data_IF_920980834954
#
_entry.id   IF_920980834954
#
_cell.length_a   1.000
_cell.length_b   1.000
_cell.length_c   1.000
_cell.angle_alpha   90.00
_cell.angle_beta   90.00
_cell.angle_gamma   90.00
#
_symmetry.space_group_name_H-M   'P 1'
#
loop_
_entity.id
_entity.type
_entity.pdbx_description
1 polymer ?
#
# COMPACT_ATOMS: atom_id res chain seq x y z
N UNK A 1 -29.29 -52.66 33.99
CA UNK A 1 -30.16 -51.53 33.10
C UNK A 1 -29.84 -50.19 32.69
N UNK A 2 -29.29 -49.93 31.54
CA UNK A 2 -28.68 -49.14 30.45
C UNK A 2 -29.53 -48.24 30.23
N UNK A 3 -29.42 -47.22 31.05
CA UNK A 3 -30.21 -45.65 30.64
C UNK A 3 -29.73 -45.35 29.51
N UNK A 4 -30.39 -45.38 28.51
CA UNK A 4 -30.38 -44.10 27.08
C UNK A 4 -30.58 -43.05 27.02
N UNK A 5 -29.65 -41.93 27.10
CA UNK A 5 -29.82 -40.88 27.33
C UNK A 5 -30.59 -40.19 25.79
N UNK A 6 -31.60 -39.70 25.89
CA UNK A 6 -32.31 -39.10 25.07
C UNK A 6 -31.03 -37.86 24.22
N UNK A 7 -30.73 -38.53 22.51
CA UNK A 7 -30.19 -37.11 22.34
C UNK A 7 -31.37 -35.96 21.89
N UNK A 8 -30.33 -34.81 22.31
CA UNK A 8 -31.78 -34.03 21.60
C UNK A 8 -31.40 -33.39 20.23
N UNK A 9 -32.46 -33.49 19.42
CA UNK A 9 -31.84 -33.49 18.10
C UNK A 9 -31.79 -31.76 18.30
N UNK A 10 -31.23 -31.02 17.16
CA UNK A 10 -31.89 -29.36 16.49
C UNK A 10 -32.90 -29.31 15.96
N UNK A 11 -33.73 -28.29 16.44
CA UNK A 11 -34.94 -28.12 15.31
C UNK A 11 -34.62 -27.23 14.04
N UNK A 12 -35.61 -28.01 13.10
CA UNK A 12 -34.99 -27.32 11.70
C UNK A 12 -35.02 -26.07 11.79
N UNK A 13 -36.07 -25.37 12.61
CA UNK A 13 -36.61 -23.66 12.89
C UNK A 13 -34.91 -23.07 13.41
N UNK A 14 -34.77 -23.74 13.99
CA UNK A 14 -33.43 -23.39 14.93
C UNK A 14 -32.21 -23.46 13.90
N UNK A 15 -31.80 -24.10 12.88
CA UNK A 15 -30.61 -23.76 12.05
C UNK A 15 -31.24 -23.03 11.32
N UNK A 16 -32.57 -22.75 10.38
CA UNK A 16 -33.07 -21.55 9.70
C UNK A 16 -32.85 -20.61 9.65
N UNK A 17 -33.38 -20.23 11.08
CA UNK A 17 -33.31 -18.47 11.88
C UNK A 17 -31.61 -18.10 11.62
N UNK A 18 -30.35 -19.66 11.95
CA UNK A 18 -28.84 -19.00 12.16
C UNK A 18 -28.41 -18.68 10.71
N UNK A 19 -29.14 -19.60 9.63
CA UNK A 19 -28.35 -19.66 8.49
C UNK A 19 -28.89 -18.08 7.75
N UNK A 20 -29.84 -17.77 8.19
CA UNK A 20 -30.42 -16.16 7.66
C UNK A 20 -29.73 -15.14 8.27
N UNK A 21 -30.12 -14.99 9.73
CA UNK A 21 -29.04 -14.30 10.74
C UNK A 21 -27.52 -14.56 10.00
N UNK A 22 -26.65 -15.10 9.51
CA UNK A 22 -25.05 -15.43 8.86
C UNK A 22 -25.24 -14.82 7.84
N UNK A 23 -26.70 -15.12 6.83
CA UNK A 23 -26.35 -14.31 5.36
C UNK A 23 -27.06 -13.07 5.55
N UNK A 24 -27.50 -12.13 6.45
CA UNK A 24 -27.74 -11.10 6.72
C UNK A 24 -26.00 -10.48 7.11
N UNK A 25 -25.34 -10.95 7.82
CA UNK A 25 -24.57 -10.73 8.54
C UNK A 25 -23.01 -10.35 7.49
N UNK A 26 -23.21 -11.63 7.03
CA UNK A 26 -22.31 -11.88 5.76
C UNK A 26 -22.33 -10.50 4.34
N UNK A 27 -23.47 -10.26 4.55
CA UNK A 27 -23.98 -9.22 3.07
C UNK A 27 -23.12 -7.58 3.47
N UNK A 28 -23.57 -7.95 5.05
CA UNK A 28 -23.19 -6.05 5.55
C UNK A 28 -21.76 -6.24 5.65
N UNK A 29 -21.07 -7.55 6.34
CA UNK A 29 -19.65 -7.62 6.11
C UNK A 29 -18.85 -7.44 4.82
N UNK A 30 -19.18 -8.02 3.93
CA UNK A 30 -18.40 -7.71 2.37
C UNK A 30 -18.72 -6.48 2.06
N UNK A 31 -19.49 -5.64 1.96
CA UNK A 31 -19.35 -4.25 1.26
C UNK A 31 -18.79 -3.80 2.32
N UNK A 32 -18.68 -3.41 3.85
CA UNK A 32 -17.59 -2.59 4.79
C UNK A 32 -16.38 -3.56 4.56
N UNK A 33 -15.96 -4.56 4.12
CA UNK A 33 -14.46 -5.21 3.83
C UNK A 33 -13.65 -4.69 2.92
N UNK A 34 -14.21 -4.08 1.53
CA UNK A 34 -14.31 -3.44 0.39
C UNK A 34 -13.34 -2.10 0.93
N UNK A 35 -14.09 -1.68 1.80
CA UNK A 35 -13.19 0.03 2.14
C UNK A 35 -12.04 0.17 2.76
N UNK A 36 -12.46 -1.11 4.19
CA UNK A 36 -11.41 -1.15 4.77
C UNK A 36 -9.58 -1.86 4.10
N UNK A 37 -10.34 -2.64 3.48
CA UNK A 37 -9.01 -3.18 2.18
C UNK A 37 -8.76 -2.32 1.85
N UNK A 38 -9.26 -1.48 0.66
CA UNK A 38 -8.60 -0.19 0.25
C UNK A 38 -7.81 0.76 1.30
N UNK A 39 -8.41 1.02 2.25
CA UNK A 39 -7.72 2.30 3.42
C UNK A 39 -5.97 1.62 3.51
N UNK A 40 -6.19 -0.06 3.88
CA UNK A 40 -5.01 -0.40 4.44
C UNK A 40 -4.04 -0.62 3.22
N UNK A 41 -4.75 -1.02 1.72
CA UNK A 41 -3.63 -0.91 0.37
C UNK A 41 -3.35 0.58 0.54
N UNK A 42 -3.79 1.67 0.68
CA UNK A 42 -3.54 3.14 0.55
C UNK A 42 -2.57 3.58 1.74
N UNK A 43 -3.26 3.06 2.94
CA UNK A 43 -1.62 3.11 4.23
C UNK A 43 -0.25 2.50 4.17
N UNK A 44 -0.03 1.43 2.97
CA UNK A 44 0.95 0.62 2.60
C UNK A 44 1.82 1.26 1.52
N UNK A 45 1.28 1.89 0.59
CA UNK A 45 1.50 2.50 -0.33
C UNK A 45 2.23 3.78 -0.24
N UNK A 46 1.27 4.38 0.75
CA UNK A 46 1.71 5.97 1.37
C UNK A 46 3.52 5.47 2.18
N UNK A 47 3.27 4.29 2.91
CA UNK A 47 4.62 4.19 4.17
C UNK A 47 5.79 3.58 2.84
N UNK A 48 5.27 3.11 1.86
CA UNK A 48 6.36 2.55 0.63
C UNK A 48 7.09 3.89 0.27
N UNK A 49 6.11 4.35 -0.16
CA UNK A 49 6.32 6.06 -0.96
C UNK A 49 7.43 6.60 -0.01
N UNK A 50 7.04 6.70 1.35
CA UNK A 50 8.01 7.31 2.70
C UNK A 50 9.17 7.08 2.36
N UNK A 51 9.42 5.40 2.60
CA UNK A 51 10.37 4.71 2.72
C UNK A 51 11.13 4.98 1.41
N UNK A 52 10.51 5.07 0.21
CA UNK A 52 11.72 5.44 -1.04
C UNK A 52 12.34 6.75 -1.05
N UNK A 53 11.38 7.71 -0.57
CA UNK A 53 11.90 9.26 0.06
C UNK A 53 13.35 8.96 1.01
N UNK A 54 12.98 8.41 1.87
CA UNK A 54 14.49 8.45 2.60
C UNK A 54 15.65 7.70 2.12
N UNK A 55 15.42 6.31 1.57
CA UNK A 55 16.19 5.82 1.16
C UNK A 55 16.97 6.72 -0.09
N UNK A 56 16.35 7.62 -0.75
CA UNK A 56 16.68 8.89 -1.58
C UNK A 56 17.22 9.89 -1.15
N UNK A 57 16.78 10.03 -0.37
CA UNK A 57 17.62 11.17 0.54
C UNK A 57 19.08 10.65 1.46
N UNK A 58 19.04 9.58 1.63
CA UNK A 58 20.52 9.27 2.12
C UNK A 58 21.05 8.72 1.29
N UNK A 59 20.92 8.29 -0.31
CA UNK A 59 21.45 8.19 -1.70
C UNK A 59 22.12 9.95 -2.01
N UNK A 60 21.49 10.81 -1.49
CA UNK A 60 22.16 12.02 -1.89
C UNK A 60 22.90 12.48 -0.56
N UNK A 61 22.80 12.12 0.51
CA UNK A 61 23.42 12.02 1.68
C UNK A 61 24.98 11.55 1.27
N UNK A 62 25.17 10.46 0.73
CA UNK A 62 26.62 9.71 0.55
C UNK A 62 27.22 10.41 -0.89
N UNK A 63 25.86 10.23 -1.71
CA UNK A 63 26.54 10.56 -3.11
C UNK A 63 26.90 11.74 -3.44
N UNK A 64 26.14 13.01 -3.16
CA UNK A 64 25.73 13.80 -3.56
C UNK A 64 24.94 14.67 -4.22
N UNK A 65 24.00 13.59 -5.04
CA UNK A 65 23.18 13.43 -6.12
C UNK A 65 21.83 12.96 -5.88
N UNK A 66 20.54 13.45 -6.26
CA UNK A 66 19.75 12.37 -6.41
C UNK A 66 19.82 10.85 -7.34
N UNK A 67 19.22 10.21 -6.70
CA UNK A 67 19.09 8.63 -8.30
C UNK A 67 18.38 9.49 -9.28
N UNK A 68 18.93 9.00 -10.75
CA UNK A 68 18.59 9.16 -11.61
C UNK A 68 17.20 8.04 -12.51
N UNK A 69 17.44 7.02 -11.25
CA UNK A 69 16.78 5.89 -11.49
C UNK A 69 15.54 5.30 -10.76
N UNK A 70 15.12 4.68 -10.61
CA UNK A 70 14.19 3.81 -9.65
C UNK A 70 15.19 2.16 -9.37
N UNK A 71 16.02 1.92 -9.94
CA UNK A 71 17.49 0.71 -10.33
C UNK A 71 18.48 0.91 -9.22
N UNK A 72 18.59 2.27 -9.12
CA UNK A 72 19.78 2.37 -8.35
C UNK A 72 19.41 2.54 -6.46
N UNK A 73 17.97 2.91 -6.29
CA UNK A 73 17.17 2.82 -5.60
C UNK A 73 17.08 1.54 -4.70
N UNK A 74 16.82 0.70 -5.64
CA UNK A 74 16.79 -0.57 -5.56
C UNK A 74 18.35 -1.47 -5.19
N UNK A 75 19.54 -1.30 -5.38
CA UNK A 75 20.89 -1.50 -5.56
C UNK A 75 21.23 -0.85 -4.57
N UNK A 76 20.98 0.50 -3.87
CA UNK A 76 21.75 1.22 -3.14
C UNK A 76 21.27 0.30 -1.59
N UNK A 77 22.75 0.08 -0.87
CA UNK A 77 22.89 0.03 0.47
C UNK A 77 23.73 0.72 1.01
N UNK A 78 23.13 2.11 1.30
CA UNK A 78 24.17 2.89 1.98
C UNK A 78 24.91 2.49 2.76
N UNK A 79 25.40 3.48 3.45
CA UNK A 79 26.50 3.17 4.85
C UNK A 79 26.41 3.09 5.92
N UNK A 80 25.04 3.87 6.17
CA UNK A 80 24.63 3.75 7.55
C UNK A 80 23.61 2.58 7.75
N UNK A 81 23.73 1.54 9.06
CA UNK A 81 23.08 0.34 9.14
C UNK A 81 21.61 0.80 9.44
N UNK A 82 20.95 2.00 9.54
CA UNK A 82 19.68 2.15 10.32
C UNK A 82 18.70 2.73 8.99
N UNK A 83 19.41 3.26 7.75
CA UNK A 83 18.68 4.28 6.94
C UNK A 83 18.11 3.68 5.48
N UNK A 84 19.05 3.36 5.06
CA UNK A 84 19.55 2.90 3.67
C UNK A 84 18.75 1.93 2.86
N UNK A 85 18.21 1.28 3.47
CA UNK A 85 17.69 0.10 2.40
C UNK A 85 16.21 -0.13 2.25
N UNK A 86 15.81 -0.11 1.13
CA UNK A 86 14.05 -0.47 0.58
C UNK A 86 13.70 -2.21 1.65
N UNK A 87 12.39 -1.73 2.10
CA UNK A 87 11.75 -2.84 2.56
C UNK A 87 11.82 -4.45 1.52
N UNK A 88 12.25 -4.96 1.65
CA UNK A 88 12.23 -6.33 1.21
C UNK A 88 10.83 -6.88 0.61
N UNK A 89 10.77 -6.92 -0.79
CA UNK A 89 9.50 -7.25 -1.71
C UNK A 89 8.82 -6.29 -2.18
N UNK A 90 9.36 -4.92 -1.51
CA UNK A 90 8.93 -3.41 -2.40
C UNK A 90 9.65 -3.72 -3.88
N UNK A 91 8.43 -3.45 -4.82
CA UNK A 91 9.10 -3.14 -6.00
C UNK A 91 8.66 -1.45 -6.48
N UNK A 92 9.82 -1.35 -6.57
CA UNK A 92 9.90 0.72 -7.31
C UNK A 92 9.86 0.48 -8.99
N UNK A 93 8.74 0.88 -9.08
CA UNK A 93 8.38 0.84 -10.92
C UNK A 93 9.07 2.05 -11.54
N UNK A 94 9.71 2.09 -12.37
CA UNK A 94 10.42 3.22 -13.56
C UNK A 94 9.51 3.32 -14.65
N UNK A 95 8.42 2.57 -14.65
CA UNK A 95 7.21 2.77 -15.26
C UNK A 95 5.99 3.20 -14.51
N UNK A 96 5.24 4.42 -15.09
CA UNK A 96 3.92 4.47 -14.69
C UNK A 96 3.08 3.36 -14.20
N UNK A 97 2.51 4.02 -13.01
CA UNK A 97 2.45 2.99 -11.95
C UNK A 97 0.62 3.81 -11.94
N UNK A 98 -0.15 2.80 -12.96
CA UNK A 98 -1.88 2.99 -12.45
C UNK A 98 -2.50 2.47 -11.83
N UNK A 99 -4.05 2.84 -11.71
CA UNK A 99 -4.71 2.41 -10.55
C UNK A 99 -4.88 1.03 -11.20
N UNK A 100 -4.67 0.40 -12.28
CA UNK A 100 -4.82 -1.16 -12.80
C UNK A 100 -3.60 -2.12 -12.59
N UNK A 101 -2.47 -1.25 -11.62
CA UNK A 101 -1.31 -2.12 -11.03
C UNK A 101 -1.98 -1.99 -9.92
N UNK A 102 -1.02 -3.36 -9.53
CA UNK A 102 -0.94 -3.56 -7.66
C UNK A 102 -1.68 -2.60 -6.76
N UNK A 103 -2.65 -2.53 -5.44
CA UNK A 103 -2.94 -1.23 -4.99
C UNK A 103 -2.23 -1.03 -4.04
N UNK A 104 -0.66 -1.84 -4.00
CA UNK A 104 0.63 -1.29 -3.21
C UNK A 104 1.73 -0.75 -3.75
N UNK A 105 1.45 -0.79 -5.27
CA UNK A 105 2.71 -0.94 -6.38
C UNK A 105 3.08 1.15 -5.83
N UNK A 106 4.43 1.92 -6.37
CA UNK A 106 4.67 2.88 -6.38
C UNK A 106 5.66 3.05 -7.48
N UNK A 107 5.84 4.29 -7.84
CA UNK A 107 6.51 4.79 -8.80
C UNK A 107 7.45 5.92 -8.29
N UNK A 108 8.73 5.35 -8.67
CA UNK A 108 9.61 6.87 -8.33
C UNK A 108 10.03 7.82 -9.91
N UNK A 109 9.64 8.77 -9.75
CA UNK A 109 10.14 9.59 -10.89
C UNK A 109 11.50 10.76 -11.38
N UNK A 110 12.66 10.08 -10.65
CA UNK A 110 13.38 11.08 -11.02
C UNK A 110 13.23 13.04 -11.75
N UNK A 111 14.26 13.93 -11.08
CA UNK A 111 14.18 14.90 -11.82
C UNK A 111 15.39 15.55 -11.71
N UNK A 112 16.08 14.91 -12.60
CA UNK A 112 17.65 14.76 -12.92
C UNK A 112 18.42 14.56 -11.58
N UNK A 113 19.27 15.12 -11.09
CA UNK A 113 20.67 14.71 -9.99
C UNK A 113 19.80 15.41 -8.62
N UNK A 114 18.52 16.29 -8.84
CA UNK A 114 18.21 17.42 -7.81
C UNK A 114 17.00 17.42 -6.73
N UNK A 115 16.65 15.77 -7.14
CA UNK A 115 14.91 15.34 -6.77
C UNK A 115 14.51 14.61 -7.22
N UNK A 116 13.40 14.38 -7.48
CA UNK A 116 11.64 13.59 -7.87
C UNK A 116 10.96 13.77 -7.18
N UNK A 117 10.34 12.24 -7.20
CA UNK A 117 8.85 12.17 -6.13
C UNK A 117 8.44 10.49 -6.62
N UNK A 118 8.03 10.35 -5.44
CA UNK A 118 7.16 8.77 -5.33
C UNK A 118 5.66 9.13 -6.27
N UNK A 119 5.33 8.54 -6.85
CA UNK A 119 3.90 8.50 -6.83
C UNK A 119 3.45 6.99 -6.21
N UNK A 120 2.24 7.33 -5.75
CA UNK A 120 0.94 6.31 -5.32
C UNK A 120 -0.10 6.36 -5.50
N UNK A 121 -1.12 5.43 -5.25
CA UNK A 121 -2.55 5.71 -5.76
C UNK A 121 -3.41 5.49 -4.44
N UNK A 122 -4.25 6.47 -4.07
CA UNK A 122 -4.90 6.36 -2.93
C UNK A 122 -6.18 5.49 -2.97
N UNK A 123 -6.46 4.63 -2.91
CA UNK A 123 -7.26 3.56 -3.26
C UNK A 123 -8.42 3.68 -2.32
N UNK A 124 -8.58 4.31 -1.11
CA UNK A 124 -9.90 4.87 -0.58
C UNK A 124 -10.66 5.54 -0.58
N UNK A 125 -10.27 7.07 -1.46
CA UNK A 125 -11.21 7.30 -1.95
C UNK A 125 -12.00 6.80 -3.00
N UNK A 126 -13.09 7.48 -3.87
CA UNK A 126 -13.98 6.77 -4.21
C UNK A 126 -13.49 6.35 -5.70
N UNK A 127 -13.08 7.56 -6.28
CA UNK A 127 -11.97 7.94 -7.16
C UNK A 127 -10.54 7.73 -6.91
N UNK A 128 -10.33 6.80 -7.29
CA UNK A 128 -8.54 6.65 -6.65
C UNK A 128 -7.87 8.10 -7.25
N UNK A 129 -6.68 8.46 -6.41
CA UNK A 129 -6.31 9.71 -6.76
C UNK A 129 -4.77 9.39 -6.38
N UNK A 130 -3.78 10.32 -7.83
CA UNK A 130 -2.29 9.71 -7.42
C UNK A 130 -1.90 10.47 -6.52
N UNK A 131 -1.48 10.59 -5.51
CA UNK A 131 -0.55 11.20 -4.55
C UNK A 131 0.40 11.15 -4.70
N UNK A 132 1.43 11.96 -4.00
CA UNK A 132 3.15 12.08 -4.33
C UNK A 132 4.20 12.76 -3.06
N UNK A 133 5.17 12.03 -2.73
CA UNK A 133 6.17 12.29 -1.84
C UNK A 133 7.46 12.94 -2.09
N UNK A 134 7.67 14.23 -2.04
CA UNK A 134 8.44 14.48 -2.84
C UNK A 134 9.84 14.41 -2.07
N UNK A 135 11.05 14.46 -3.43
CA UNK A 135 12.23 14.10 -2.90
C UNK A 135 13.43 15.24 -3.40
N UNK A 136 14.14 15.83 -2.35
CA UNK A 136 14.95 16.77 -2.71
C UNK A 136 14.38 18.11 -3.26
N UNK A 137 14.35 18.57 -4.37
CA UNK A 137 13.97 19.95 -5.04
C UNK A 137 12.80 19.32 -5.93
N UNK A 138 11.81 18.30 -5.38
CA UNK A 138 10.88 17.92 -6.62
C UNK A 138 9.46 18.66 -6.35
N UNK A 139 9.67 19.55 -5.51
CA UNK A 139 8.31 20.34 -5.61
C UNK A 139 8.73 21.08 -7.20
N UNK A 140 7.65 20.48 -7.85
CA UNK A 140 6.57 21.51 -8.49
C UNK A 140 5.29 22.02 -7.53
N UNK A 141 5.13 23.55 -7.87
CA UNK A 141 4.54 24.32 -7.19
C UNK A 141 2.74 23.32 -6.99
N UNK A 142 2.17 23.63 -5.79
CA UNK A 142 0.94 23.47 -5.56
C UNK A 142 0.10 22.53 -6.48
N UNK A 143 0.87 21.08 -5.55
CA UNK A 143 0.19 19.61 -5.71
C UNK A 143 -0.31 19.37 -7.14
N UNK A 144 0.37 19.17 -7.96
CA UNK A 144 0.57 18.40 -9.46
C UNK A 144 1.65 17.88 -9.62
N UNK A 145 1.62 16.84 -9.69
CA UNK A 145 2.49 15.94 -10.87
C UNK A 145 3.85 16.51 -10.79
N UNK A 146 4.97 15.31 -10.12
CA UNK A 146 6.02 14.79 -10.75
C UNK A 146 5.87 15.19 -12.52
N UNK A 147 6.42 16.65 -12.54
CA UNK A 147 6.59 17.06 -14.03
C UNK A 147 8.13 17.90 -14.61
#
# INVERSE_FOLDING_TARGET
MKNIKRASGFTIVELLIVIVVIGILAAITIVAYSGITNRGYAAQAQTNAENVQKVAEAYNADTGAYPVDAATLVTYSGTAAAVAKLPTGLTVSATAVTTTTGKTNIQYLPKGTTGGCVQWWDYAAATPLAKYVFVGNGVTGGGVSCT
#
